data_IF_518116544371
#
_entry.id   IF_518116544371
#
_cell.length_a   1.000
_cell.length_b   1.000
_cell.length_c   1.000
_cell.angle_alpha   90.00
_cell.angle_beta   90.00
_cell.angle_gamma   90.00
#
_symmetry.space_group_name_H-M   'P 1'
#
loop_
_entity.id
_entity.type
_entity.pdbx_description
1 polymer ?
#
# COMPACT_ATOMS: atom_id res chain seq x y z
N UNK A 1 -13.86 -11.39 34.80
CA UNK A 1 -14.74 -13.03 33.80
C UNK A 1 -14.64 -12.11 32.71
N UNK A 2 -14.13 -11.97 31.65
CA UNK A 2 -14.53 -12.13 30.47
C UNK A 2 -12.41 -12.16 29.57
N UNK A 3 -12.11 -13.19 29.53
CA UNK A 3 -10.55 -13.46 28.74
C UNK A 3 -11.00 -14.34 27.84
N UNK A 4 -12.56 -14.73 26.85
CA UNK A 4 -12.41 -15.79 25.84
C UNK A 4 -12.04 -15.34 24.63
N UNK A 5 -10.68 -15.58 24.18
CA UNK A 5 -10.31 -15.23 22.95
C UNK A 5 -10.56 -16.10 22.27
N UNK A 6 -12.27 -16.10 21.27
CA UNK A 6 -12.68 -16.88 21.02
C UNK A 6 -11.72 -17.01 19.66
N UNK A 7 -11.73 -18.31 19.56
CA UNK A 7 -10.43 -18.64 18.61
C UNK A 7 -10.99 -18.40 16.68
N UNK A 8 -10.32 -17.65 16.44
CA UNK A 8 -11.30 -16.70 14.98
C UNK A 8 -11.08 -18.07 14.30
N UNK A 9 -12.31 -18.35 13.14
CA UNK A 9 -12.70 -19.67 12.46
C UNK A 9 -11.17 -20.37 11.93
N UNK A 10 -11.29 -20.93 11.55
CA UNK A 10 -9.65 -21.80 11.33
C UNK A 10 -9.08 -21.93 10.21
N UNK A 11 -10.63 -20.87 9.04
CA UNK A 11 -10.17 -20.55 7.82
C UNK A 11 -9.62 -19.21 7.34
N UNK A 12 -9.67 -18.38 8.90
CA UNK A 12 -9.44 -17.01 8.64
C UNK A 12 -7.55 -16.78 9.33
N UNK A 13 -7.26 -17.83 10.12
CA UNK A 13 -5.87 -18.25 10.52
C UNK A 13 -5.08 -18.66 9.05
N UNK A 14 -5.67 -19.36 8.17
CA UNK A 14 -5.35 -19.95 6.74
C UNK A 14 -4.52 -18.96 5.99
N UNK A 15 -5.77 -18.24 5.51
CA UNK A 15 -5.37 -17.01 4.61
C UNK A 15 -4.11 -16.19 5.26
N UNK A 16 -4.43 -15.62 6.45
CA UNK A 16 -3.55 -14.42 6.97
C UNK A 16 -2.52 -14.78 7.35
N UNK A 17 -1.63 -16.36 7.54
CA UNK A 17 -0.50 -16.97 7.18
C UNK A 17 -0.21 -17.12 5.49
N UNK A 18 -1.22 -17.17 4.71
CA UNK A 18 -0.85 -17.18 3.34
C UNK A 18 -0.28 -15.58 2.86
N UNK A 19 -1.09 -14.38 3.28
CA UNK A 19 -0.70 -13.46 3.28
C UNK A 19 0.91 -13.10 3.38
N UNK A 20 0.97 -13.69 5.20
CA UNK A 20 2.28 -13.36 5.69
C UNK A 20 2.94 -13.84 4.87
N UNK A 21 2.97 -15.37 4.60
CA UNK A 21 4.32 -16.12 3.83
C UNK A 21 4.50 -14.97 2.54
N UNK A 22 3.48 -14.81 1.79
CA UNK A 22 3.40 -13.74 0.38
C UNK A 22 4.36 -12.30 0.83
N UNK A 23 3.64 -11.69 2.12
CA UNK A 23 4.37 -10.36 1.93
C UNK A 23 6.03 -10.80 2.71
N UNK A 24 6.64 -11.85 2.70
CA UNK A 24 7.62 -12.51 3.36
C UNK A 24 8.67 -12.67 2.25
N UNK A 25 7.66 -13.03 1.56
CA UNK A 25 8.60 -13.30 0.11
C UNK A 25 8.62 -12.43 -0.82
N UNK A 26 7.76 -11.53 -0.95
CA UNK A 26 7.77 -10.05 -1.09
C UNK A 26 9.12 -9.10 -0.70
N UNK A 27 9.01 -9.06 0.56
CA UNK A 27 10.02 -8.80 1.45
C UNK A 27 11.38 -8.97 0.80
N UNK A 28 11.76 -9.97 0.86
CA UNK A 28 13.10 -10.89 0.29
C UNK A 28 13.43 -10.12 -1.44
N UNK A 29 12.10 -10.96 -2.01
CA UNK A 29 12.02 -9.73 -3.69
C UNK A 29 12.52 -8.43 -3.81
N UNK A 30 12.56 -7.83 -2.91
CA UNK A 30 12.38 -6.41 -2.75
C UNK A 30 14.21 -6.10 -2.10
N UNK A 31 14.92 -6.90 -1.36
CA UNK A 31 16.40 -6.57 -0.73
C UNK A 31 16.68 -7.27 -1.97
N UNK A 32 16.31 -8.14 -2.52
CA UNK A 32 17.13 -8.53 -3.82
C UNK A 32 17.15 -7.83 -5.17
N UNK A 33 16.02 -7.14 -5.36
CA UNK A 33 15.66 -5.78 -6.28
C UNK A 33 16.70 -5.14 -5.73
N UNK A 34 16.66 -4.44 -4.94
CA UNK A 34 17.68 -3.58 -4.24
C UNK A 34 18.86 -3.34 -4.06
N UNK A 35 19.57 -4.52 -3.93
CA UNK A 35 20.87 -5.34 -4.68
C UNK A 35 21.39 -5.65 -6.11
N UNK A 36 20.17 -5.55 -7.13
CA UNK A 36 20.79 -5.61 -8.65
C UNK A 36 20.42 -4.50 -9.03
N UNK A 37 19.43 -3.99 -8.89
CA UNK A 37 19.27 -2.74 -9.92
C UNK A 37 18.44 -1.53 -8.99
N UNK A 38 18.60 -0.67 -8.02
CA UNK A 38 18.34 0.09 -7.43
C UNK A 38 16.69 1.22 -8.40
N UNK A 39 17.11 1.54 -9.54
CA UNK A 39 16.54 2.01 -10.33
C UNK A 39 14.98 1.33 -10.58
N UNK A 40 15.33 0.24 -11.05
CA UNK A 40 14.27 -0.88 -11.36
C UNK A 40 13.31 -1.33 -10.41
N UNK A 41 14.13 -1.15 -9.57
CA UNK A 41 13.24 -1.66 -8.00
C UNK A 41 12.67 -0.39 -7.76
N UNK A 42 13.00 0.21 -7.26
CA UNK A 42 12.21 2.00 -7.10
C UNK A 42 10.98 1.85 -8.34
N UNK A 43 10.99 1.95 -9.51
CA UNK A 43 10.21 2.05 -10.38
C UNK A 43 8.71 0.51 -10.01
N UNK A 44 9.74 -0.59 -10.34
CA UNK A 44 8.37 -1.38 -9.58
C UNK A 44 7.86 -1.36 -8.32
N UNK A 45 8.47 -1.24 -7.68
CA UNK A 45 8.10 -0.82 -6.16
C UNK A 45 6.77 0.06 -6.08
N UNK A 46 7.10 1.51 -6.92
CA UNK A 46 5.87 2.52 -7.01
C UNK A 46 4.68 2.15 -7.61
N UNK A 47 4.86 1.28 -8.34
CA UNK A 47 3.42 0.77 -9.25
C UNK A 47 3.01 -0.20 -8.20
N UNK A 48 3.40 -1.17 -7.59
CA UNK A 48 2.82 -2.12 -6.65
C UNK A 48 2.48 -1.39 -5.27
N UNK A 49 2.90 -0.07 -5.44
CA UNK A 49 2.22 0.82 -3.99
C UNK A 49 0.94 1.54 -4.66
N UNK A 50 1.24 1.54 -5.52
CA UNK A 50 -0.05 2.82 -5.89
C UNK A 50 -1.05 1.82 -5.99
N UNK A 51 -1.15 0.57 -6.58
CA UNK A 51 -1.83 -0.78 -6.84
C UNK A 51 -2.69 -0.70 -5.37
N UNK A 52 -2.08 -0.69 -4.18
CA UNK A 52 -2.07 -1.60 -2.73
C UNK A 52 -2.79 0.15 -2.37
N UNK A 53 -2.40 1.11 -2.72
CA UNK A 53 -2.95 2.35 -2.18
C UNK A 53 -4.71 2.48 -2.60
N UNK A 54 -4.97 2.25 -3.89
CA UNK A 54 -5.86 2.92 -4.75
C UNK A 54 -6.75 1.75 -3.96
N UNK A 55 -6.66 0.77 -3.52
CA UNK A 55 -7.65 0.24 -2.89
C UNK A 55 -8.27 0.34 -1.19
N UNK A 56 -6.85 0.72 -0.66
CA UNK A 56 -7.22 1.77 0.67
C UNK A 56 -7.85 2.49 0.16
N UNK A 57 -7.69 3.40 -0.43
CA UNK A 57 -8.35 4.81 -1.07
C UNK A 57 -9.61 4.93 -1.23
N UNK A 58 -9.74 3.31 -1.99
CA UNK A 58 -11.39 3.44 -2.35
C UNK A 58 -11.97 2.55 -1.25
N UNK A 59 -11.64 1.99 -0.49
CA UNK A 59 -12.39 1.26 0.72
C UNK A 59 -12.93 2.88 1.66
N UNK A 60 -11.81 3.75 1.71
CA UNK A 60 -12.31 4.44 2.46
C UNK A 60 -13.40 5.82 1.51
N UNK A 61 -13.31 5.93 0.58
CA UNK A 61 -14.45 6.47 -0.62
C UNK A 61 -15.52 6.05 -0.29
N UNK A 62 -15.66 4.42 -0.62
CA UNK A 62 -16.84 3.81 -0.48
C UNK A 62 -17.74 3.87 1.22
N UNK A 63 -17.00 3.72 2.33
CA UNK A 63 -16.89 3.65 3.37
C UNK A 63 -17.91 4.95 3.77
N UNK A 64 -17.56 6.20 3.19
CA UNK A 64 -18.09 7.60 2.92
C UNK A 64 -19.10 7.98 2.65
N UNK A 65 -19.26 7.29 1.20
CA UNK A 65 -20.45 7.16 0.49
C UNK A 65 -21.32 6.40 1.13
N UNK A 66 -20.99 5.43 1.97
CA UNK A 66 -22.61 4.85 2.94
C UNK A 66 -22.87 5.44 3.78
N UNK A 67 -22.09 6.54 4.23
CA UNK A 67 -22.57 7.54 5.30
C UNK A 67 -23.55 8.05 4.43
N UNK A 68 -23.27 8.62 3.95
CA UNK A 68 -24.05 9.63 2.85
C UNK A 68 -25.29 9.24 2.24
N UNK A 69 -25.26 7.79 1.46
CA UNK A 69 -26.75 7.35 1.08
C UNK A 69 -27.26 6.43 2.06
N UNK A 70 -26.99 6.32 3.39
CA UNK A 70 -27.93 5.48 4.00
C UNK A 70 -28.47 4.22 3.84
N UNK A 71 -27.79 3.37 3.03
CA UNK A 71 -28.67 2.16 2.00
C UNK A 71 -27.95 0.71 2.64
N UNK A 72 -29.00 0.16 3.43
CA UNK A 72 -29.36 -0.88 4.28
C UNK A 72 -27.88 -2.30 3.56
N UNK A 73 -27.61 -2.03 2.05
CA UNK A 73 -26.90 -3.29 1.73
C UNK A 73 -25.45 -2.97 2.09
N UNK A 74 -25.12 -1.94 2.41
CA UNK A 74 -23.53 -1.43 3.58
C UNK A 74 -22.97 -2.14 4.62
N UNK A 75 -24.40 -2.62 4.85
CA UNK A 75 -24.27 -3.90 6.54
C UNK A 75 -23.22 -4.65 6.17
N UNK A 76 -23.50 -5.37 5.39
CA UNK A 76 -22.64 -6.43 4.76
C UNK A 76 -20.93 -6.08 4.36
N UNK A 77 -21.00 -5.27 3.68
CA UNK A 77 -19.58 -4.79 3.26
C UNK A 77 -18.86 -3.86 4.06
N UNK A 78 -19.56 -2.75 4.88
CA UNK A 78 -19.03 -2.36 5.86
C UNK A 78 -17.84 -2.92 6.88
N UNK A 79 -17.78 -3.43 7.03
CA UNK A 79 -16.88 -4.57 7.85
C UNK A 79 -15.11 -4.85 7.24
N UNK A 80 -15.71 -5.05 6.31
CA UNK A 80 -14.44 -5.21 5.08
C UNK A 80 -13.87 -4.18 4.30
N UNK A 81 -14.75 -3.30 4.04
CA UNK A 81 -14.21 -1.84 3.54
C UNK A 81 -13.75 -1.08 5.41
N UNK A 82 -14.14 -1.14 5.95
CA UNK A 82 -13.41 -0.52 7.39
C UNK A 82 -12.31 -1.48 8.11
N UNK A 83 -11.62 -2.40 7.72
CA UNK A 83 -10.47 -3.41 7.44
C UNK A 83 -9.85 -2.73 6.26
N UNK A 84 -10.32 -2.65 5.14
CA UNK A 84 -9.29 -1.96 3.95
C UNK A 84 -9.24 -0.58 4.44
N UNK A 85 -9.82 0.32 4.73
CA UNK A 85 -9.56 1.74 5.22
C UNK A 85 -8.13 1.52 6.66
N UNK A 86 -8.33 0.75 7.45
CA UNK A 86 -7.00 0.74 8.65
C UNK A 86 -5.85 -0.03 7.48
N UNK A 87 -5.53 -0.56 6.39
CA UNK A 87 -4.46 -0.78 5.77
C UNK A 87 -4.21 0.58 5.15
N UNK A 88 -4.88 2.02 5.54
CA UNK A 88 -4.13 3.12 4.72
C UNK A 88 -2.78 3.25 5.91
N UNK A 89 -3.05 3.03 7.28
CA UNK A 89 -1.62 3.23 8.08
C UNK A 89 -0.94 2.05 7.59
N UNK A 90 -1.26 1.34 7.02
CA UNK A 90 0.46 0.18 6.90
C UNK A 90 0.87 0.75 5.23
N UNK A 91 -0.13 1.63 4.24
CA UNK A 91 0.42 2.01 3.57
C UNK A 91 1.24 3.30 3.59
N UNK A 92 0.64 4.29 4.86
CA UNK A 92 1.49 5.20 5.23
C UNK A 92 3.21 4.66 5.40
N UNK A 93 3.30 3.38 6.35
CA UNK A 93 4.38 3.10 6.48
C UNK A 93 5.24 2.69 5.34
N UNK A 94 4.66 2.07 4.63
CA UNK A 94 5.20 1.67 3.23
C UNK A 94 5.44 2.41 2.18
N UNK A 95 5.20 4.03 2.60
CA UNK A 95 5.93 4.83 1.94
C UNK A 95 6.87 5.86 2.10
N UNK A 96 7.66 4.89 3.48
CA UNK A 96 8.74 5.77 3.31
C UNK A 96 10.23 5.17 2.51
N UNK A 97 9.91 3.92 2.20
CA UNK A 97 10.75 4.18 0.93
C UNK A 97 11.28 4.22 -0.25
N UNK A 98 9.82 5.14 -0.82
CA UNK A 98 9.69 5.80 -1.64
C UNK A 98 10.14 7.05 -1.34
N UNK A 99 9.93 8.02 -0.31
CA UNK A 99 10.93 9.06 -0.02
C UNK A 99 12.44 8.86 -0.44
N UNK A 100 12.92 7.83 -0.08
CA UNK A 100 14.33 7.70 0.17
C UNK A 100 14.86 7.42 -1.59
N UNK A 101 13.89 6.95 -2.12
CA UNK A 101 14.22 6.56 -3.84
C UNK A 101 13.79 7.54 -5.11
N UNK A 102 12.80 9.25 -3.99
CA UNK A 102 12.52 9.99 -5.41
C UNK A 102 13.94 10.34 -5.77
N UNK A 103 14.58 10.73 -6.00
CA UNK A 103 16.17 11.09 -7.02
C UNK A 103 16.54 10.00 -8.12
N UNK A 104 15.98 8.30 -7.68
CA UNK A 104 15.89 7.90 -8.80
C UNK A 104 14.54 7.58 -9.47
N UNK A 105 13.38 8.13 -9.16
CA UNK A 105 12.33 7.79 -9.47
C UNK A 105 12.15 8.97 -10.31
N UNK A 106 12.23 10.10 -9.71
CA UNK A 106 11.90 11.42 -11.14
C UNK A 106 13.17 11.93 -11.52
N UNK A 107 13.15 12.25 -12.90
CA UNK A 107 14.04 12.73 -13.75
C UNK A 107 13.76 14.83 -13.40
N UNK A 108 13.34 14.80 -12.57
CA UNK A 108 12.67 16.71 -11.88
C UNK A 108 13.30 16.58 -10.80
N UNK A 109 13.64 15.51 -9.75
CA UNK A 109 14.40 15.55 -9.08
C UNK A 109 16.27 15.73 -8.84
N UNK A 110 16.59 15.40 -10.27
CA UNK A 110 17.79 15.51 -10.73
C UNK A 110 17.97 17.12 -11.04
N UNK A 111 19.21 17.71 -10.11
CA UNK A 111 19.04 19.15 -9.99
C UNK A 111 19.59 19.76 -11.42
N UNK A 112 20.98 18.80 -12.08
CA UNK A 112 21.32 19.14 -13.42
C UNK A 112 21.11 19.14 -14.42
N UNK A 113 19.65 18.43 -14.99
CA UNK A 113 18.43 18.47 -15.91
C UNK A 113 17.54 19.80 -16.01
N UNK A 114 17.18 20.45 -14.78
CA UNK A 114 16.62 21.23 -14.32
C UNK A 114 17.10 22.39 -14.95
N UNK A 115 18.50 22.26 -14.58
CA UNK A 115 19.64 23.49 -15.13
C UNK A 115 20.10 24.06 -16.14
N UNK A 116 19.70 22.16 -17.67
CA UNK A 116 19.97 22.27 -18.82
C UNK A 116 18.53 23.20 -19.45
N UNK A 117 17.62 22.87 -19.22
CA UNK A 117 16.45 22.83 -19.42
C UNK A 117 15.73 24.44 -19.32
N UNK A 118 16.24 25.22 -18.38
CA UNK A 118 15.87 26.51 -17.78
C UNK A 118 16.83 27.18 -18.77
N UNK A 119 18.23 26.78 -19.12
CA UNK A 119 18.95 27.71 -20.58
C UNK A 119 18.72 27.10 -21.67
N UNK A 120 17.63 26.63 -22.27
CA UNK A 120 16.89 26.29 -23.63
C UNK A 120 15.64 26.72 -23.21
N UNK A 121 15.28 27.90 -22.43
CA UNK A 121 14.01 28.83 -22.19
C UNK A 121 14.18 30.44 -22.87
#
# INVERSE_FOLDING_TARGET
MMNQIDPLPPQFNRIQRGALIAGVVGLIACIVGLLINQEQFFQAYLVGYIFWMQIALGSIGLVMLHYLVGGRWSFAIRRLLESGAMTLLLMALLFIPILLGVQYLYLLARPEQVAESALLQ
#
